data_IF_412669422500
#
_entry.id   IF_412669422500
#
_cell.length_a   1.000
_cell.length_b   1.000
_cell.length_c   1.000
_cell.angle_alpha   90.00
_cell.angle_beta   90.00
_cell.angle_gamma   90.00
#
_symmetry.space_group_name_H-M   'P 1'
#
loop_
_entity.id
_entity.type
_entity.pdbx_description
1 polymer ?
#
# COMPACT_ATOMS: atom_id res chain seq x y z
N UNK A 1 -36.02 -44.26 11.09
CA UNK A 1 -36.01 -43.81 12.57
C UNK A 1 -34.69 -43.46 13.12
N UNK A 2 -34.16 -42.63 13.42
CA UNK A 2 -34.21 -40.99 14.07
C UNK A 2 -33.19 -40.62 12.95
N UNK A 3 -33.75 -38.98 12.82
CA UNK A 3 -33.38 -37.71 12.72
C UNK A 3 -32.60 -37.15 13.97
N UNK A 4 -30.92 -36.99 14.09
CA UNK A 4 -30.75 -36.30 14.76
C UNK A 4 -30.18 -34.13 13.82
N UNK A 5 -31.35 -33.58 13.77
CA UNK A 5 -30.65 -32.31 13.35
C UNK A 5 -29.48 -31.32 14.41
N UNK A 6 -28.91 -31.52 14.29
CA UNK A 6 -27.77 -30.52 14.47
C UNK A 6 -27.55 -29.00 13.56
N UNK A 7 -28.33 -28.34 14.03
CA UNK A 7 -28.16 -26.95 12.96
C UNK A 7 -27.45 -26.15 13.73
N UNK A 8 -25.85 -26.44 12.47
CA UNK A 8 -24.68 -25.50 12.73
C UNK A 8 -25.30 -23.90 12.10
N UNK A 9 -25.15 -23.40 12.82
CA UNK A 9 -25.26 -21.78 12.57
C UNK A 9 -23.79 -21.71 11.70
N UNK A 10 -23.93 -21.64 10.76
CA UNK A 10 -22.31 -20.44 10.40
C UNK A 10 -22.64 -19.21 10.35
N UNK A 11 -22.23 -18.54 11.76
CA UNK A 11 -21.82 -17.12 11.85
C UNK A 11 -20.68 -17.03 10.78
N UNK A 12 -20.76 -16.74 9.87
CA UNK A 12 -19.49 -15.84 9.23
C UNK A 12 -19.23 -14.75 9.69
N UNK A 13 -18.00 -14.83 10.53
CA UNK A 13 -17.09 -14.08 10.78
C UNK A 13 -16.62 -12.88 10.12
N UNK A 14 -17.20 -12.00 9.47
CA UNK A 14 -17.19 -10.90 8.67
C UNK A 14 -15.63 -10.95 9.20
N UNK A 15 -14.58 -11.44 9.97
CA UNK A 15 -12.96 -10.34 10.00
C UNK A 15 -13.06 -9.47 8.92
N UNK A 16 -13.22 -8.40 9.63
CA UNK A 16 -12.81 -6.66 8.68
C UNK A 16 -11.18 -7.46 8.65
N UNK A 17 -11.02 -7.02 7.11
CA UNK A 17 -9.63 -6.85 7.05
C UNK A 17 -8.68 -6.62 8.17
N UNK A 18 -7.44 -6.78 8.25
CA UNK A 18 -6.30 -5.76 9.53
C UNK A 18 -6.61 -4.32 9.11
N UNK A 19 -6.49 -3.71 9.59
CA UNK A 19 -6.74 -1.91 9.75
C UNK A 19 -5.55 -1.25 8.42
N UNK A 20 -4.14 -2.35 8.20
CA UNK A 20 -3.33 -2.03 6.86
C UNK A 20 -3.76 -2.33 5.86
N UNK A 21 -4.70 -2.84 5.36
CA UNK A 21 -5.18 -3.02 3.87
C UNK A 21 -6.19 -2.14 3.77
N UNK A 22 -6.80 -1.45 4.61
CA UNK A 22 -7.71 -0.02 4.03
C UNK A 22 -7.30 0.77 3.69
N UNK A 23 -6.10 1.34 3.77
CA UNK A 23 -5.35 2.47 3.07
C UNK A 23 -5.51 2.71 1.91
N UNK A 24 -5.55 1.53 1.01
CA UNK A 24 -4.93 1.54 -0.71
C UNK A 24 -6.00 2.08 -1.59
N UNK A 25 -6.63 2.78 -1.95
CA UNK A 25 -7.78 3.17 -2.87
C UNK A 25 -7.37 4.50 -3.99
N UNK A 26 -7.84 4.32 -5.15
CA UNK A 26 -7.55 5.23 -5.93
C UNK A 26 -8.73 6.47 -6.46
N UNK A 27 -8.18 7.93 -6.25
CA UNK A 27 -8.38 8.87 -7.09
C UNK A 27 -7.63 10.08 -6.77
N UNK A 28 -8.07 11.59 -7.71
CA UNK A 28 -7.41 12.42 -8.17
C UNK A 28 -7.26 14.25 -7.48
N UNK A 29 -5.98 14.48 -7.25
CA UNK A 29 -6.29 15.75 -7.96
C UNK A 29 -4.50 16.71 -7.55
N UNK A 30 -3.82 16.71 -8.37
CA UNK A 30 -2.35 17.58 -8.06
C UNK A 30 -1.05 16.45 -8.31
N UNK A 31 -0.22 16.68 -9.29
CA UNK A 31 0.45 15.51 -9.40
C UNK A 31 2.00 16.19 -10.06
N UNK A 32 2.93 15.83 -8.97
CA UNK A 32 4.64 16.55 -9.26
C UNK A 32 4.82 14.99 -9.93
N UNK A 33 5.47 15.19 -11.23
CA UNK A 33 6.75 14.49 -11.96
C UNK A 33 7.81 14.65 -11.61
N UNK A 34 8.44 13.51 -11.03
CA UNK A 34 9.87 13.43 -10.55
C UNK A 34 10.20 12.01 -11.69
N UNK A 35 11.63 12.47 -11.90
CA UNK A 35 12.97 10.70 -12.14
C UNK A 35 13.01 10.60 -10.52
N UNK A 36 12.92 9.75 -10.26
CA UNK A 36 13.05 8.67 -8.97
C UNK A 36 14.29 8.14 -8.86
N UNK A 37 15.55 8.25 -7.75
CA UNK A 37 16.08 6.88 -6.99
C UNK A 37 15.54 6.33 -6.27
N UNK A 38 16.59 5.43 -5.88
CA UNK A 38 16.05 4.69 -4.55
C UNK A 38 16.12 5.59 -3.53
N UNK A 39 14.85 5.47 -2.67
CA UNK A 39 14.74 6.00 -1.22
C UNK A 39 14.79 4.97 -0.15
N UNK A 40 15.85 5.72 0.95
CA UNK A 40 15.99 4.88 2.18
C UNK A 40 14.41 4.78 3.04
N UNK A 41 13.88 3.88 3.97
CA UNK A 41 12.89 3.73 4.72
C UNK A 41 13.00 5.01 5.77
N UNK A 42 11.96 5.35 5.21
CA UNK A 42 11.16 6.64 5.97
C UNK A 42 9.72 6.96 5.85
N UNK A 43 9.18 7.98 6.54
CA UNK A 43 7.81 8.20 7.06
C UNK A 43 8.15 9.44 6.23
N UNK A 44 6.67 10.13 5.53
CA UNK A 44 6.67 11.44 4.82
C UNK A 44 5.58 12.07 6.17
N UNK A 45 6.24 13.36 6.56
CA UNK A 45 5.41 14.57 7.15
C UNK A 45 4.45 15.25 6.19
N UNK A 46 3.69 14.84 5.82
CA UNK A 46 2.37 15.13 4.98
C UNK A 46 1.28 15.20 5.53
N UNK A 47 -0.11 15.84 4.74
CA UNK A 47 -1.53 16.01 5.82
C UNK A 47 -2.00 14.75 5.70
N UNK A 48 -2.37 14.33 4.04
CA UNK A 48 -3.12 13.27 3.83
C UNK A 48 -2.36 12.17 3.24
N UNK A 49 -3.19 11.33 2.58
CA UNK A 49 -2.41 9.74 2.15
C UNK A 49 -2.10 10.17 1.03
N UNK A 50 -1.05 9.43 0.50
CA UNK A 50 -0.25 9.73 -0.59
C UNK A 50 -0.45 8.68 -1.68
N UNK A 51 -0.88 9.14 -2.96
CA UNK A 51 -0.64 8.39 -3.94
C UNK A 51 0.40 8.60 -4.77
N UNK A 52 0.71 7.33 -5.52
CA UNK A 52 2.31 7.29 -6.78
C UNK A 52 1.89 6.45 -7.76
N UNK A 53 1.40 7.12 -9.29
CA UNK A 53 1.69 6.44 -10.69
C UNK A 53 2.81 6.10 -11.25
N UNK A 54 3.16 5.28 -11.22
CA UNK A 54 4.36 4.54 -12.28
C UNK A 54 4.62 5.05 -13.60
N UNK A 55 5.09 6.16 -14.22
CA UNK A 55 4.94 6.31 -15.85
C UNK A 55 5.86 6.02 -16.65
N UNK A 56 7.24 5.62 -15.83
CA UNK A 56 8.15 4.80 -17.02
C UNK A 56 9.12 4.03 -15.82
N UNK A 57 9.47 2.76 -16.37
CA UNK A 57 10.29 1.97 -15.19
C UNK A 57 9.50 1.35 -14.49
N UNK A 58 10.22 0.72 -13.34
CA UNK A 58 9.40 -0.32 -12.01
C UNK A 58 10.42 0.41 -10.78
N UNK A 59 9.27 0.36 -10.11
CA UNK A 59 9.58 0.51 -8.48
C UNK A 59 9.43 -0.76 -7.39
N UNK A 60 10.10 -1.11 -6.66
CA UNK A 60 9.78 -1.63 -5.51
C UNK A 60 9.55 -1.24 -4.30
N UNK A 61 8.62 -1.03 -3.65
CA UNK A 61 8.11 -0.64 -2.45
C UNK A 61 7.91 -1.60 -1.60
N UNK A 62 8.93 -1.56 -0.50
CA UNK A 62 9.04 -2.67 0.39
C UNK A 62 8.51 -1.15 2.15
N UNK A 63 7.31 -1.77 2.46
CA UNK A 63 6.39 -1.58 3.27
C UNK A 63 6.51 -2.23 4.59
N UNK A 64 6.94 -1.51 5.69
CA UNK A 64 6.91 -2.08 7.25
C UNK A 64 5.65 -1.32 7.86
N UNK A 65 5.29 -2.19 8.69
CA UNK A 65 3.53 -1.72 9.46
C UNK A 65 3.88 -0.60 10.63
N UNK A 66 3.35 0.19 10.62
CA UNK A 66 2.84 1.31 11.39
C UNK A 66 2.94 0.76 13.14
N UNK A 67 3.83 1.46 14.04
CA UNK A 67 3.89 0.80 15.54
C UNK A 67 2.81 0.29 16.29
N UNK A 68 1.58 0.58 15.71
CA UNK A 68 0.76 0.23 16.79
C UNK A 68 0.24 -1.37 16.70
N UNK A 69 0.82 -1.74 15.61
CA UNK A 69 0.57 -3.08 14.31
C UNK A 69 1.77 -3.80 14.48
N UNK A 70 3.10 -3.13 14.89
CA UNK A 70 4.35 -4.42 14.64
C UNK A 70 4.56 -6.17 14.67
N UNK A 71 4.07 -5.93 16.18
CA UNK A 71 3.77 -7.38 15.99
C UNK A 71 2.86 -8.39 15.97
N UNK A 72 1.80 -7.96 15.46
CA UNK A 72 0.70 -8.36 14.39
C UNK A 72 0.51 -8.71 12.88
N UNK A 73 1.23 -7.45 12.21
CA UNK A 73 1.20 -6.76 11.00
C UNK A 73 2.40 -7.53 9.86
N UNK A 74 2.85 -8.20 9.13
CA UNK A 74 3.58 -8.20 8.26
C UNK A 74 3.97 -7.09 7.32
N UNK A 75 5.93 -7.26 7.18
CA UNK A 75 6.38 -6.32 5.96
C UNK A 75 5.59 -6.96 4.69
N UNK A 76 5.31 -5.73 3.97
CA UNK A 76 4.70 -5.84 2.58
C UNK A 76 5.58 -5.43 1.10
N UNK A 77 5.82 -6.18 0.06
CA UNK A 77 6.49 -6.03 -0.99
C UNK A 77 5.94 -5.86 -2.16
N UNK A 78 5.81 -5.08 -2.69
CA UNK A 78 4.82 -4.37 -4.20
C UNK A 78 6.06 -3.92 -5.06
N UNK A 79 6.13 -4.69 -6.53
CA UNK A 79 6.51 -3.50 -7.58
C UNK A 79 5.25 -3.44 -7.90
N UNK A 80 5.35 -1.90 -7.93
CA UNK A 80 4.88 -0.99 -9.36
C UNK A 80 5.57 -1.00 -10.41
N UNK A 81 4.69 -1.26 -11.43
CA UNK A 81 5.21 -1.37 -12.86
C UNK A 81 4.39 -0.19 -13.47
N UNK A 82 5.01 0.42 -14.79
CA UNK A 82 4.61 1.03 -15.65
C UNK A 82 3.12 1.33 -16.13
N UNK A 83 2.49 2.14 -15.82
CA UNK A 83 0.73 1.93 -15.69
C UNK A 83 -0.09 1.80 -14.02
N UNK A 84 0.69 0.89 -13.32
CA UNK A 84 -0.14 1.10 -12.30
C UNK A 84 0.50 2.41 -11.18
N UNK A 85 -0.31 2.59 -9.84
CA UNK A 85 -0.71 3.52 -8.86
C UNK A 85 -0.91 2.83 -7.81
N UNK A 86 -0.08 3.65 -6.98
CA UNK A 86 0.34 2.46 -5.40
C UNK A 86 -0.49 3.99 -4.63
N UNK A 87 -1.64 3.79 -3.70
CA UNK A 87 -1.87 4.51 -2.66
C UNK A 87 -1.69 3.83 -1.50
N UNK A 88 -1.06 4.86 -0.80
CA UNK A 88 -0.54 4.34 0.78
C UNK A 88 -0.73 6.03 2.00
N UNK A 89 -0.80 5.68 2.96
CA UNK A 89 -0.79 7.04 4.04
C UNK A 89 0.95 6.61 4.33
N UNK A 90 1.57 7.12 3.33
CA UNK A 90 2.99 7.60 3.70
C UNK A 90 3.33 8.19 4.67
N UNK A 91 2.42 8.74 5.77
CA UNK A 91 2.54 8.81 6.85
C UNK A 91 2.77 8.56 7.90
N UNK A 92 1.72 6.98 7.90
CA UNK A 92 1.85 5.94 8.82
C UNK A 92 2.55 5.12 8.36
N UNK A 93 2.83 4.57 7.19
CA UNK A 93 3.86 3.54 6.77
C UNK A 93 5.06 3.64 6.29
N UNK A 94 5.89 3.00 7.46
CA UNK A 94 7.44 3.40 6.81
C UNK A 94 7.56 2.54 5.19
N UNK A 95 8.24 3.12 4.95
CA UNK A 95 8.14 2.64 3.20
C UNK A 95 10.00 3.10 2.54
N UNK A 96 10.52 1.88 2.12
CA UNK A 96 11.55 2.10 1.26
C UNK A 96 11.07 2.10 -0.03
N UNK A 97 11.69 2.67 -1.25
CA UNK A 97 11.39 2.36 -2.81
C UNK A 97 13.12 2.10 -2.91
N UNK A 98 13.29 1.08 -4.10
CA UNK A 98 13.89 0.49 -5.16
C UNK A 98 13.73 0.74 -6.49
N UNK A 99 14.41 1.41 -7.40
CA UNK A 99 14.47 1.24 -8.75
C UNK A 99 14.96 0.15 -9.06
N UNK A 100 13.95 -0.66 -10.08
CA UNK A 100 14.18 -1.98 -10.37
C UNK A 100 15.27 -1.19 -11.39
N UNK A 101 16.64 -2.08 -12.00
CA UNK A 101 17.08 -1.49 -13.19
C UNK A 101 16.72 -1.89 -14.66
N UNK A 102 17.81 -1.17 -15.46
CA UNK A 102 17.62 -1.33 -16.75
C UNK A 102 16.95 0.10 -17.65
N UNK A 103 16.11 1.08 -16.85
CA UNK A 103 16.08 2.02 -17.45
C UNK A 103 15.17 3.05 -16.59
N UNK A 104 15.21 4.98 -17.09
CA UNK A 104 14.69 5.48 -16.28
C UNK A 104 13.54 5.21 -15.96
N UNK A 105 13.57 5.71 -14.29
CA UNK A 105 12.36 5.45 -13.62
C UNK A 105 11.47 6.73 -13.62
N UNK A 106 10.39 7.27 -14.14
CA UNK A 106 9.49 7.80 -14.09
C UNK A 106 8.45 8.15 -12.98
N UNK A 107 7.84 8.94 -12.12
CA UNK A 107 6.84 8.62 -11.63
C UNK A 107 5.96 9.67 -11.44
N UNK A 108 4.17 9.64 -11.26
CA UNK A 108 4.23 11.14 -10.58
C UNK A 108 3.46 10.81 -9.28
N UNK A 109 2.78 11.89 -8.62
CA UNK A 109 2.27 11.59 -7.31
C UNK A 109 1.55 12.86 -6.59
N UNK A 110 0.57 12.97 -4.98
CA UNK A 110 0.51 13.94 -4.35
C UNK A 110 -0.42 13.22 -3.32
N UNK A 111 -0.97 13.97 -2.51
CA UNK A 111 -1.23 14.02 -1.58
C UNK A 111 -3.02 14.18 -1.65
N UNK A 112 -3.91 13.01 -1.30
CA UNK A 112 -5.36 13.22 -1.68
C UNK A 112 -6.62 13.25 -0.47
N UNK A 113 -7.05 14.44 -0.84
CA UNK A 113 -8.50 14.79 0.25
C UNK A 113 -9.59 13.44 0.23
#
# INVERSE_FOLDING_TARGET
>A
MLQDQRQFSSTTTHSEPPSCFRDISPTRRGALTSLEFTAEVHVDNVRLPSWQSQLKGAKEWILAPPPECYYSCDFLSVVVQTGDTIVLDTNKWYHKTNVLSGEISITVGAEYD
#
